data_IF_368665045567
#
_entry.id   IF_368665045567
#
_cell.length_a   1.000
_cell.length_b   1.000
_cell.length_c   1.000
_cell.angle_alpha   90.00
_cell.angle_beta   90.00
_cell.angle_gamma   90.00
#
_symmetry.space_group_name_H-M   'P 1'
#
loop_
_entity.id
_entity.type
_entity.pdbx_description
1 polymer ?
#
# COMPACT_ATOMS: atom_id res chain seq x y z
N UNK A 1 8.00 -13.20 -3.86
CA UNK A 1 7.89 -12.03 -3.81
C UNK A 1 8.88 -10.83 -3.70
N UNK A 2 8.32 -10.87 -5.08
CA UNK A 2 9.31 -9.63 -5.51
C UNK A 2 9.02 -8.26 -5.97
N UNK A 3 8.49 -7.62 -5.28
CA UNK A 3 7.68 -6.34 -5.81
C UNK A 3 8.58 -4.79 -5.52
N UNK A 4 9.45 -4.69 -6.73
CA UNK A 4 10.66 -3.72 -6.26
C UNK A 4 10.24 -2.41 -5.79
N UNK A 5 10.80 -1.64 -4.86
CA UNK A 5 10.10 -0.96 -4.06
C UNK A 5 10.07 0.77 -5.12
N UNK A 6 10.26 0.45 -6.28
CA UNK A 6 10.37 1.35 -7.63
C UNK A 6 10.51 0.22 -9.05
N UNK A 7 9.55 0.40 -9.89
CA UNK A 7 9.67 -0.21 -11.43
C UNK A 7 8.72 0.43 -11.89
N UNK A 8 9.00 0.22 -13.07
CA UNK A 8 8.48 0.73 -14.47
C UNK A 8 8.36 -0.87 -15.14
N UNK A 9 6.55 -0.84 -15.22
CA UNK A 9 6.19 -2.04 -16.28
C UNK A 9 5.79 -1.32 -17.74
N UNK A 10 5.62 -2.27 -18.62
CA UNK A 10 4.90 -1.78 -19.92
C UNK A 10 3.57 -3.02 -19.78
N UNK A 11 2.82 -2.68 -20.05
CA UNK A 11 0.84 -3.78 -20.16
C UNK A 11 0.31 -3.23 -21.72
N UNK A 12 -0.30 -3.98 -22.01
CA UNK A 12 -0.92 -4.07 -23.39
C UNK A 12 -2.31 -3.85 -23.04
N UNK A 13 -2.82 -3.69 -21.79
CA UNK A 13 -4.34 -3.27 -21.05
C UNK A 13 -4.20 -3.02 -19.99
N UNK A 14 -5.39 -1.93 -19.35
CA UNK A 14 -5.42 -1.17 -18.30
C UNK A 14 -6.04 -2.73 -17.66
N UNK A 15 -6.62 -3.43 -18.12
CA UNK A 15 -7.03 -4.82 -17.44
C UNK A 15 -6.04 -5.38 -16.39
N UNK A 16 -5.08 -5.83 -17.50
CA UNK A 16 -3.79 -6.65 -17.27
C UNK A 16 -2.72 -5.62 -15.53
N UNK A 17 -3.01 -4.18 -15.79
CA UNK A 17 -2.12 -3.35 -14.79
C UNK A 17 -3.53 -3.78 -13.71
N UNK A 18 -4.67 -3.58 -13.87
CA UNK A 18 -5.81 -3.82 -12.81
C UNK A 18 -5.52 -5.33 -12.07
N UNK A 19 -5.52 -6.61 -12.68
CA UNK A 19 -4.99 -7.75 -12.28
C UNK A 19 -3.66 -8.10 -11.44
N UNK A 20 -2.56 -7.18 -11.79
CA UNK A 20 -1.51 -7.26 -10.98
C UNK A 20 -1.57 -6.58 -9.68
N UNK A 21 -2.59 -5.19 -9.71
CA UNK A 21 -2.51 -4.76 -8.44
C UNK A 21 -4.00 -5.61 -7.51
N UNK A 22 -4.72 -5.83 -8.28
CA UNK A 22 -5.90 -7.23 -7.30
C UNK A 22 -5.13 -8.42 -6.77
N UNK A 23 -4.31 -8.63 -7.54
CA UNK A 23 -2.92 -10.06 -7.10
C UNK A 23 -2.50 -9.56 -5.56
N UNK A 24 -1.54 -8.16 -5.64
CA UNK A 24 -0.95 -7.86 -4.52
C UNK A 24 -2.09 -7.39 -3.64
N UNK A 25 -2.87 -6.53 -4.05
CA UNK A 25 -4.03 -7.01 -3.11
C UNK A 25 -4.34 -7.93 -2.30
N UNK A 26 -4.75 -8.87 -2.79
CA UNK A 26 -4.77 -9.99 -1.96
C UNK A 26 -3.66 -10.93 -1.39
N UNK A 27 -2.40 -10.47 -1.65
CA UNK A 27 -1.34 -10.44 -0.59
C UNK A 27 -0.89 -10.32 0.39
N UNK A 28 -0.87 -8.89 0.28
CA UNK A 28 -1.11 -7.96 1.07
C UNK A 28 -2.25 -8.42 2.37
N UNK A 29 -3.67 -8.55 1.83
CA UNK A 29 -4.53 -8.90 2.96
C UNK A 29 -4.09 -10.44 3.54
N UNK A 30 -3.40 -11.24 2.91
CA UNK A 30 -2.82 -12.09 3.79
C UNK A 30 -2.41 -12.11 4.53
N UNK A 31 -1.14 -11.39 4.47
CA UNK A 31 -0.03 -11.11 5.51
C UNK A 31 -0.97 -9.80 6.56
N UNK A 32 -1.78 -9.19 6.06
CA UNK A 32 -2.17 -8.40 7.06
C UNK A 32 -3.08 -9.41 7.94
N UNK A 33 -3.72 -10.63 7.62
CA UNK A 33 -4.18 -11.15 8.52
C UNK A 33 -3.73 -12.02 9.42
N UNK A 34 -1.92 -12.60 8.41
CA UNK A 34 -1.08 -13.23 9.24
C UNK A 34 -1.04 -12.44 10.88
N UNK A 35 -0.58 -11.10 10.53
CA UNK A 35 -0.17 -10.81 11.52
C UNK A 35 -0.90 -10.16 12.59
N UNK A 36 -2.26 -9.84 11.94
CA UNK A 36 -3.42 -9.71 12.79
C UNK A 36 -3.58 -10.79 13.78
N UNK A 37 -3.40 -11.88 13.57
CA UNK A 37 -3.48 -13.24 14.29
C UNK A 37 -2.32 -13.10 15.18
N UNK A 38 -0.94 -12.60 14.26
CA UNK A 38 0.22 -12.92 15.82
C UNK A 38 -0.28 -11.88 17.11
N UNK A 39 -0.28 -10.91 16.50
CA UNK A 39 -0.83 -9.44 17.50
C UNK A 39 -1.47 -10.26 18.19
N UNK A 40 -2.75 -10.74 17.64
CA UNK A 40 -4.05 -11.07 18.58
C UNK A 40 -3.45 -12.37 19.56
N UNK A 41 -2.58 -13.19 19.36
CA UNK A 41 -1.98 -14.00 20.01
C UNK A 41 -1.56 -13.57 21.28
N UNK A 42 -0.37 -12.21 20.76
CA UNK A 42 0.83 -11.89 21.74
C UNK A 42 -0.26 -11.20 22.93
N UNK A 43 -1.02 -10.36 22.48
CA UNK A 43 -1.68 -9.64 23.37
C UNK A 43 -3.31 -10.46 24.28
N UNK A 44 -3.30 -11.48 24.00
CA UNK A 44 -4.36 -12.40 25.11
C UNK A 44 -2.91 -13.40 25.66
N UNK A 45 -2.00 -13.78 25.45
CA UNK A 45 -1.30 -14.05 26.28
C UNK A 45 -1.11 -13.76 28.23
N UNK A 46 -2.13 -14.71 28.70
CA UNK A 46 -1.90 -14.73 30.17
C UNK A 46 -1.11 -14.56 30.86
N UNK A 47 0.55 -15.03 30.24
CA UNK A 47 1.59 -14.84 31.53
C UNK A 47 1.64 -13.10 31.55
N UNK A 48 1.63 -12.38 30.03
CA UNK A 48 1.60 -11.22 30.05
C UNK A 48 0.72 -9.92 31.05
N UNK A 49 -0.59 -10.88 30.99
CA UNK A 49 -1.53 -9.95 32.06
C UNK A 49 -1.51 -9.99 33.39
N UNK A 50 -0.75 -10.17 34.06
CA UNK A 50 -0.02 -9.85 35.29
C UNK A 50 0.64 -8.54 35.49
N UNK A 51 0.98 -7.88 34.19
CA UNK A 51 1.94 -6.74 34.15
C UNK A 51 0.25 -5.59 34.27
N UNK A 52 0.17 -4.71 35.19
CA UNK A 52 -0.78 -3.53 35.04
C UNK A 52 -0.65 -2.54 33.88
N UNK A 53 0.98 -2.55 33.16
CA UNK A 53 1.22 -1.59 32.18
C UNK A 53 0.95 -2.43 30.69
N UNK A 54 0.92 -3.90 31.07
CA UNK A 54 0.33 -4.57 29.62
C UNK A 54 -1.25 -4.34 29.44
N UNK A 55 -1.79 -4.58 30.56
CA UNK A 55 -3.42 -4.04 30.50
C UNK A 55 -3.91 -2.90 29.87
N UNK A 56 -3.12 -1.68 30.26
CA UNK A 56 -3.20 -0.20 29.63
C UNK A 56 -2.36 -0.02 28.15
N UNK A 57 -1.47 -0.83 28.13
CA UNK A 57 -0.92 -0.72 26.64
C UNK A 57 -1.48 -1.71 25.45
N UNK A 58 -2.37 -2.53 25.94
CA UNK A 58 -2.72 -3.83 25.02
C UNK A 58 -4.12 -2.77 25.07
N UNK A 59 -5.07 -2.34 25.79
CA UNK A 59 -6.46 -1.80 26.00
C UNK A 59 -6.19 -0.13 24.80
N UNK A 60 -5.31 0.38 25.04
CA UNK A 60 -4.44 1.44 24.21
C UNK A 60 -4.51 1.18 22.23
N UNK A 61 -4.00 -0.26 22.22
CA UNK A 61 -3.67 -0.47 20.93
C UNK A 61 -4.98 -1.14 20.37
N UNK A 62 -5.70 -1.95 21.35
CA UNK A 62 -7.31 -2.29 20.98
C UNK A 62 -8.05 -0.73 20.54
N UNK A 63 -8.27 -0.05 21.04
CA UNK A 63 -8.54 1.42 20.82
C UNK A 63 -8.14 2.24 19.80
N UNK A 64 -6.97 1.77 19.48
CA UNK A 64 -6.30 2.05 18.19
C UNK A 64 -7.21 1.19 16.74
N UNK A 65 -6.49 0.02 16.92
CA UNK A 65 -7.32 -0.77 15.99
C UNK A 65 -8.87 -0.74 15.63
N UNK A 66 -9.59 -0.53 16.61
CA UNK A 66 -11.11 -0.24 16.58
C UNK A 66 -11.87 1.02 15.94
N UNK A 67 -10.93 2.41 16.75
CA UNK A 67 -10.92 3.40 15.59
C UNK A 67 -10.67 3.92 14.28
N UNK A 68 -10.38 2.61 13.64
CA UNK A 68 -9.71 2.64 12.24
C UNK A 68 -9.31 4.11 11.77
N UNK A 69 -8.38 4.87 12.78
CA UNK A 69 -8.26 5.92 12.46
C UNK A 69 -7.25 6.04 11.50
N UNK A 70 -7.13 6.58 10.62
CA UNK A 70 -5.92 6.94 9.60
C UNK A 70 -4.98 8.33 10.05
N UNK A 71 -4.52 8.42 10.81
CA UNK A 71 -3.82 9.09 11.44
C UNK A 71 -2.34 10.15 9.73
N UNK A 72 -4.06 10.55 9.41
CA UNK A 72 -3.23 11.63 8.06
C UNK A 72 -3.04 12.78 8.43
N UNK A 73 -2.25 13.70 8.54
CA UNK A 73 -1.46 14.84 8.48
C UNK A 73 -1.33 15.49 9.56
N UNK A 74 -1.13 15.22 10.84
CA UNK A 74 -0.07 16.13 11.58
C UNK A 74 1.09 15.66 11.90
N UNK A 75 1.82 15.55 12.33
CA UNK A 75 3.55 15.71 12.65
C UNK A 75 3.43 15.64 14.42
N UNK A 76 2.69 14.61 14.85
CA UNK A 76 2.00 14.65 15.99
C UNK A 76 3.29 13.59 16.70
N UNK A 77 3.77 13.46 17.40
CA UNK A 77 4.80 12.32 18.34
C UNK A 77 3.90 10.87 17.95
N UNK A 78 4.80 10.23 17.53
CA UNK A 78 4.33 8.79 17.73
C UNK A 78 3.68 8.50 18.71
N UNK A 79 2.63 8.01 19.27
CA UNK A 79 2.58 7.46 20.52
C UNK A 79 3.83 6.48 21.36
N UNK A 80 4.03 7.87 22.34
CA UNK A 80 5.66 7.54 23.00
C UNK A 80 5.26 5.88 23.94
N UNK A 81 4.97 5.16 23.47
CA UNK A 81 4.94 3.60 24.11
C UNK A 81 6.39 3.76 24.41
N UNK A 82 6.97 3.98 25.79
CA UNK A 82 7.76 3.80 26.51
C UNK A 82 8.47 2.62 26.42
N UNK A 83 9.05 1.69 25.66
CA UNK A 83 9.76 0.58 25.23
C UNK A 83 11.10 1.51 24.85
N UNK A 84 12.06 1.03 25.36
CA UNK A 84 13.34 1.16 25.45
C UNK A 84 14.05 0.65 23.82
N UNK A 85 13.66 1.74 23.41
CA UNK A 85 14.51 1.15 21.83
C UNK A 85 15.79 2.16 21.99
N UNK A 86 16.55 1.65 21.69
CA UNK A 86 18.04 1.56 21.51
C UNK A 86 18.28 1.91 20.13
N UNK A 87 19.13 3.40 19.91
CA UNK A 87 19.36 3.05 18.39
C UNK A 87 20.71 2.59 18.05
N UNK A 88 21.13 1.81 16.91
CA UNK A 88 22.47 1.23 15.92
C UNK A 88 22.63 1.40 15.58
N UNK A 89 23.29 2.63 14.88
CA UNK A 89 23.79 3.02 13.78
C UNK A 89 21.91 3.15 13.16
N UNK A 90 21.74 2.65 11.93
CA UNK A 90 20.70 2.39 11.03
C UNK A 90 19.78 1.66 11.90
N UNK A 91 19.91 0.55 12.70
CA UNK A 91 18.70 0.06 13.23
C UNK A 91 18.47 0.51 14.74
N UNK A 92 17.38 -0.34 14.86
CA UNK A 92 16.58 -0.32 16.27
C UNK A 92 16.60 -1.40 16.87
N UNK A 93 16.92 -1.45 18.21
CA UNK A 93 16.89 -2.38 19.50
C UNK A 93 16.13 -2.40 20.49
N UNK A 94 15.08 -3.33 20.53
CA UNK A 94 14.17 -3.25 21.72
C UNK A 94 14.86 -4.59 22.56
N UNK A 95 14.70 -4.89 24.14
CA UNK A 95 15.14 -5.65 24.86
C UNK A 95 13.58 -5.82 25.69
N UNK A 96 12.43 -5.03 25.29
CA UNK A 96 11.27 -4.99 26.62
C UNK A 96 10.51 -5.71 25.84
N UNK A 97 9.25 -6.35 26.59
CA UNK A 97 8.60 -7.48 26.25
C UNK A 97 7.36 -6.57 25.13
N UNK A 98 7.11 -5.46 25.07
CA UNK A 98 6.64 -4.56 24.38
C UNK A 98 6.98 -4.45 22.83
N UNK A 99 8.46 -4.67 22.83
CA UNK A 99 8.91 -4.47 21.29
C UNK A 99 8.71 -5.04 19.98
N UNK A 100 8.38 -6.87 20.44
CA UNK A 100 7.76 -7.24 19.64
C UNK A 100 6.15 -6.68 18.91
N UNK A 101 5.68 -6.26 20.11
CA UNK A 101 3.89 -6.23 19.78
C UNK A 101 3.84 -4.63 19.03
N UNK A 102 4.69 -3.92 19.24
CA UNK A 102 4.97 -2.30 19.05
C UNK A 102 5.46 -3.01 17.12
N UNK A 103 6.67 -3.32 16.81
CA UNK A 103 6.90 -4.15 15.43
C UNK A 103 5.58 -4.24 14.82
N UNK A 104 5.05 -5.76 15.58
CA UNK A 104 3.74 -5.89 14.43
C UNK A 104 2.61 -5.02 14.10
N UNK A 105 2.16 -4.19 15.23
CA UNK A 105 1.13 -2.82 15.59
C UNK A 105 1.82 -2.35 13.97
N UNK A 106 2.84 -1.79 14.03
CA UNK A 106 3.31 -0.77 13.14
C UNK A 106 3.16 -1.67 11.52
N UNK A 107 3.89 -2.52 11.56
CA UNK A 107 3.36 -3.70 10.57
C UNK A 107 2.12 -3.97 10.19
N UNK A 108 0.79 -3.85 11.03
CA UNK A 108 -0.40 -3.77 11.03
C UNK A 108 -0.85 -2.82 10.29
N UNK A 109 -0.36 -1.50 10.47
CA UNK A 109 -1.12 -0.33 10.11
C UNK A 109 -0.37 0.56 9.00
N UNK A 110 1.07 -0.28 8.70
CA UNK A 110 1.31 0.04 7.45
C UNK A 110 0.56 -0.66 6.52
N UNK A 111 0.66 -2.17 6.27
CA UNK A 111 -0.44 -2.94 5.84
C UNK A 111 -2.27 -2.32 5.50
N UNK A 112 -2.58 -1.98 6.28
CA UNK A 112 -3.90 -1.34 5.88
C UNK A 112 -4.06 -0.18 4.89
N UNK A 113 -2.62 0.57 5.57
CA UNK A 113 -2.41 1.97 4.67
C UNK A 113 -2.00 1.54 3.45
N UNK A 114 -1.80 -0.02 3.07
CA UNK A 114 -1.01 0.22 1.54
C UNK A 114 -2.47 -0.48 0.96
N UNK A 115 -2.79 -1.42 1.36
CA UNK A 115 -4.62 -2.04 1.00
C UNK A 115 -5.65 -0.48 0.45
N UNK A 116 -5.36 -0.02 1.83
CA UNK A 116 -6.20 1.39 1.12
C UNK A 116 -5.94 2.17 -0.17
N UNK A 117 -4.48 2.25 -0.36
CA UNK A 117 -3.90 2.90 -1.66
C UNK A 117 -4.33 2.08 -2.79
N UNK A 118 -4.07 0.64 -2.56
CA UNK A 118 -4.04 -0.16 -3.75
C UNK A 118 -5.19 -0.51 -4.19
N UNK A 119 -6.33 -0.42 -3.16
CA UNK A 119 -8.12 -0.19 -3.58
C UNK A 119 -8.49 0.83 -4.31
N UNK A 120 -7.85 2.20 -4.16
CA UNK A 120 -7.91 3.40 -4.33
C UNK A 120 -7.39 3.21 -5.91
N UNK A 121 -6.36 2.93 -6.14
CA UNK A 121 -5.67 2.76 -7.58
C UNK A 121 -6.25 1.65 -8.41
N UNK A 122 -6.81 0.11 -7.36
CA UNK A 122 -7.71 -0.28 -8.27
C UNK A 122 -8.89 0.43 -8.85
N UNK A 123 -9.71 1.22 -8.28
CA UNK A 123 -11.01 1.96 -8.26
C UNK A 123 -10.71 2.95 -10.02
N UNK A 124 -9.39 3.37 -9.51
CA UNK A 124 -9.15 4.40 -10.60
C UNK A 124 -9.16 3.55 -11.89
N UNK A 125 -8.54 2.46 -12.08
CA UNK A 125 -7.70 1.91 -12.98
C UNK A 125 -9.34 1.02 -13.79
N UNK A 126 -10.20 0.99 -12.55
CA UNK A 126 -11.70 0.04 -13.19
C UNK A 126 -12.28 1.39 -13.88
N UNK A 127 -12.51 2.62 -13.28
CA UNK A 127 -13.32 3.33 -14.24
C UNK A 127 -12.27 3.94 -15.30
N UNK A 128 -10.75 4.05 -15.29
CA UNK A 128 -9.94 3.98 -16.73
C UNK A 128 -10.33 3.23 -17.74
N UNK A 129 -10.63 2.33 -17.24
CA UNK A 129 -11.09 1.28 -18.39
C UNK A 129 -12.70 1.33 -19.31
N UNK A 130 -13.30 1.95 -18.53
CA UNK A 130 -15.03 2.65 -19.42
C UNK A 130 -14.31 3.23 -20.19
N UNK A 131 -13.62 4.08 -19.86
CA UNK A 131 -13.21 5.42 -21.17
C UNK A 131 -12.89 4.73 -22.38
N UNK A 132 -11.41 3.75 -22.25
CA UNK A 132 -11.55 3.25 -23.29
C UNK A 132 -10.36 3.84 -24.38
N UNK A 133 -9.40 3.16 -24.63
CA UNK A 133 -8.11 4.23 -25.38
C UNK A 133 -7.90 3.34 -26.86
N UNK A 134 -8.87 2.89 -27.19
CA UNK A 134 -8.48 2.09 -28.78
C UNK A 134 -7.91 0.61 -28.71
N UNK A 135 -7.57 0.25 -29.74
CA UNK A 135 -7.07 -1.24 -29.31
C UNK A 135 -5.51 -1.05 -29.52
N UNK A 136 -5.00 -0.04 -29.92
CA UNK A 136 -3.44 0.35 -30.64
C UNK A 136 -2.63 0.80 -29.33
N UNK A 137 -2.71 0.83 -28.09
CA UNK A 137 -1.83 1.72 -27.36
C UNK A 137 -1.45 0.67 -26.17
N UNK A 138 -0.06 0.96 -25.85
CA UNK A 138 0.45 0.34 -24.81
C UNK A 138 0.94 1.22 -23.65
N UNK A 139 0.88 0.68 -22.62
CA UNK A 139 1.02 1.58 -20.85
C UNK A 139 1.78 1.64 -20.27
N UNK A 140 2.71 2.86 -20.58
CA UNK A 140 4.21 2.43 -19.44
C UNK A 140 3.40 2.86 -17.93
N UNK A 141 3.37 2.19 -17.21
CA UNK A 141 3.39 2.65 -15.83
C UNK A 141 4.55 2.32 -14.85
N UNK A 142 4.59 3.48 -14.14
CA UNK A 142 5.54 3.61 -13.12
C UNK A 142 4.66 3.51 -11.95
N UNK A 143 5.15 2.45 -10.98
CA UNK A 143 4.66 1.68 -9.96
C UNK A 143 5.69 1.97 -8.76
N UNK A 144 5.06 2.48 -7.71
CA UNK A 144 5.99 2.67 -6.59
C UNK A 144 5.45 1.78 -5.60
N UNK A 145 6.08 0.50 -5.01
CA UNK A 145 5.89 -0.24 -3.92
C UNK A 145 4.65 -1.23 -4.46
N UNK A 146 4.58 -1.05 -5.52
CA UNK A 146 3.47 -1.97 -6.02
C UNK A 146 2.10 -0.91 -6.73
N UNK A 147 2.27 -0.23 -5.96
CA UNK A 147 0.73 1.00 -6.25
C UNK A 147 1.38 1.75 -7.92
N UNK A 148 0.62 1.74 -8.97
CA UNK A 148 0.62 2.20 -10.17
C UNK A 148 0.02 3.70 -10.00
N UNK A 149 1.13 4.71 -9.56
CA UNK A 149 1.44 5.84 -9.80
C UNK A 149 0.79 7.12 -10.70
N UNK A 150 1.52 6.40 -11.96
CA UNK A 150 1.65 6.91 -13.32
C UNK A 150 1.86 6.13 -14.31
N UNK A 151 0.44 6.91 -15.48
CA UNK A 151 0.28 5.81 -16.74
C UNK A 151 0.85 6.85 -17.99
N UNK A 152 1.87 6.52 -18.65
CA UNK A 152 1.88 6.84 -19.82
C UNK A 152 1.40 5.95 -21.28
N UNK A 153 0.44 6.57 -21.50
CA UNK A 153 -0.23 5.99 -22.76
C UNK A 153 0.36 6.13 -23.90
N UNK A 154 1.27 5.14 -24.59
CA UNK A 154 1.99 5.37 -26.01
C UNK A 154 1.12 4.51 -27.49
N UNK A 155 0.78 4.47 -28.38
CA UNK A 155 0.64 4.04 -29.64
C UNK A 155 1.48 2.58 -29.64
N UNK A 156 0.85 2.13 -29.81
CA UNK A 156 2.29 0.28 -30.33
C UNK A 156 2.45 0.74 -31.59
N UNK A 157 3.98 0.82 -31.34
CA UNK A 157 4.87 0.76 -33.08
C UNK A 157 4.35 -0.48 -33.71
N UNK A 158 3.75 0.09 -34.71
CA UNK A 158 3.85 -1.51 -35.51
C UNK A 158 4.89 -0.55 -36.52
N UNK A 159 5.28 -1.86 -37.38
CA UNK A 159 6.34 -1.65 -38.12
C UNK A 159 6.54 -0.96 -39.33
N UNK A 160 4.95 -0.84 -39.41
CA UNK A 160 4.84 0.17 -40.77
C UNK A 160 4.42 1.65 -40.86
N UNK A 161 4.86 1.98 -39.53
CA UNK A 161 4.38 3.69 -38.90
C UNK A 161 5.16 4.39 -38.72
N UNK A 162 6.49 4.02 -38.74
CA UNK A 162 7.74 4.76 -38.88
C UNK A 162 7.71 5.88 -39.53
N UNK A 163 6.95 5.65 -41.09
CA UNK A 163 7.25 6.57 -42.21
C UNK A 163 6.18 8.05 -42.60
N UNK A 164 5.14 7.90 -42.12
CA UNK A 164 3.58 8.86 -42.41
C UNK A 164 2.96 9.02 -41.76
N UNK A 165 3.04 8.98 -40.35
CA UNK A 165 1.74 9.80 -39.29
C UNK A 165 2.07 10.69 -38.00
N UNK A 166 2.79 11.47 -37.97
CA UNK A 166 2.30 11.95 -36.51
C UNK A 166 0.98 12.96 -36.17
N UNK A 167 0.16 11.93 -35.18
CA UNK A 167 -0.90 11.88 -34.77
C UNK A 167 -0.27 12.97 -33.63
N UNK A 168 -1.22 13.87 -33.88
CA UNK A 168 -1.16 15.10 -32.19
C UNK A 168 -2.80 14.61 -31.51
N UNK A 169 -2.62 14.25 -30.68
CA UNK A 169 -3.71 14.04 -30.05
C UNK A 169 -3.48 15.33 -28.74
N UNK A 170 -4.93 15.59 -28.78
CA UNK A 170 -4.84 16.82 -27.90
C UNK A 170 -6.22 15.73 -26.80
N UNK A 171 -5.38 16.33 -25.49
CA UNK A 171 -6.42 15.63 -24.29
C UNK A 171 -7.25 17.04 -24.24
N UNK A 172 -8.34 16.83 -23.97
CA UNK A 172 -9.54 18.15 -23.60
C UNK A 172 -9.92 17.32 -22.40
N UNK A 173 -9.85 18.68 -21.35
CA UNK A 173 -10.81 18.04 -20.07
C UNK A 173 -12.38 18.81 -20.01
N UNK A 174 -13.41 18.65 -19.87
CA UNK A 174 -15.07 18.81 -20.49
C UNK A 174 -14.85 19.42 -19.28
N UNK A 175 -15.31 20.55 -18.72
CA UNK A 175 -15.37 22.11 -17.75
C UNK A 175 -16.94 21.59 -17.31
N UNK A 176 -17.25 21.13 -16.41
CA UNK A 176 -18.84 21.05 -15.79
C UNK A 176 -18.91 22.30 -15.16
N UNK A 177 -19.97 22.63 -16.12
CA UNK A 177 -20.32 24.39 -15.26
C UNK A 177 -21.47 23.98 -14.43
#
# INVERSE_FOLDING_TARGET
MNSLATEIRTFSSIREIRETVEAEISQYKALLEDYSQWLGTLLRNPESSKNPEWAKKVSELQKILKSGSSRSGKKEEKPSYSSEWVEFKDLMLCADEFGEIEIIFEAVEELKNKINKLEKAKNSLTELERYGFGKNVVYVTYIQNGVPEKIAIKPKKTLENEEKFKFVADFSVVKQI
#
